data_IF_197174107504
#
_entry.id   IF_197174107504
#
_cell.length_a   1.000
_cell.length_b   1.000
_cell.length_c   1.000
_cell.angle_alpha   90.00
_cell.angle_beta   90.00
_cell.angle_gamma   90.00
#
_symmetry.space_group_name_H-M   'P 1'
#
loop_
_entity.id
_entity.type
_entity.pdbx_description
1 polymer ?
#
# COMPACT_ATOMS: atom_id res chain seq x y z
N UNK A 1 -16.06 -6.50 20.02
CA UNK A 1 -15.95 -7.03 19.05
C UNK A 1 -14.74 -6.95 18.26
N UNK A 2 -14.12 -7.70 17.25
CA UNK A 2 -12.87 -7.81 16.77
C UNK A 2 -12.93 -7.01 15.95
N UNK A 3 -14.03 -5.89 15.59
CA UNK A 3 -14.01 -4.74 14.63
C UNK A 3 -13.19 -3.46 14.81
N UNK A 4 -12.21 -3.48 16.05
CA UNK A 4 -11.66 -2.75 16.54
C UNK A 4 -10.15 -2.17 15.83
N UNK A 5 -9.98 -3.74 15.29
CA UNK A 5 -8.82 -3.76 14.60
C UNK A 5 -8.84 -3.48 12.95
N UNK A 6 -8.51 -2.02 12.36
CA UNK A 6 -8.34 -1.59 11.48
C UNK A 6 -7.01 -1.50 10.98
N UNK A 7 -6.77 -2.20 9.75
CA UNK A 7 -5.83 -1.27 9.07
C UNK A 7 -5.34 0.06 8.83
N UNK A 8 -4.17 0.60 8.90
CA UNK A 8 -3.92 1.43 8.45
C UNK A 8 -3.57 2.01 7.15
N UNK A 9 -4.00 2.38 6.63
CA UNK A 9 -4.10 2.86 5.53
C UNK A 9 -3.29 3.69 4.56
N UNK A 10 -2.48 4.02 4.15
CA UNK A 10 -1.81 5.01 3.43
C UNK A 10 -2.08 5.32 2.11
N UNK A 11 -2.93 6.24 1.73
CA UNK A 11 -3.13 6.33 -0.20
C UNK A 11 -1.76 7.13 -0.93
N UNK A 12 -0.75 7.18 -1.54
CA UNK A 12 0.11 7.83 -1.97
C UNK A 12 -0.57 8.00 -3.03
N UNK A 13 0.26 9.09 -3.80
CA UNK A 13 -0.23 9.93 -5.39
C UNK A 13 1.02 10.49 -5.58
N UNK A 14 0.54 11.06 -6.99
CA UNK A 14 2.07 11.67 -7.39
C UNK A 14 2.74 12.76 -6.64
N UNK A 15 2.07 13.56 -5.72
CA UNK A 15 3.28 14.15 -5.36
C UNK A 15 3.79 13.91 -3.97
N UNK A 16 3.96 12.59 -3.92
CA UNK A 16 4.36 11.85 -3.11
C UNK A 16 5.83 11.47 -3.56
N UNK A 17 5.85 10.86 -5.00
CA UNK A 17 6.95 10.32 -5.77
C UNK A 17 7.35 11.09 -6.79
N UNK A 18 8.55 11.57 -6.47
CA UNK A 18 9.12 12.48 -7.78
C UNK A 18 10.18 11.99 -8.74
N UNK A 19 10.91 11.27 -7.64
CA UNK A 19 12.29 11.03 -8.79
C UNK A 19 12.74 9.03 -8.43
N UNK A 20 12.60 9.48 -7.26
CA UNK A 20 13.49 8.06 -6.70
C UNK A 20 12.21 7.39 -5.78
N UNK A 21 12.59 5.72 -5.40
CA UNK A 21 11.23 5.55 -4.62
C UNK A 21 11.77 4.95 -3.31
N UNK A 22 11.66 5.81 -3.06
CA UNK A 22 12.83 6.43 -1.55
C UNK A 22 11.29 5.99 -0.58
N UNK A 23 11.87 5.06 0.19
CA UNK A 23 11.13 4.93 1.46
C UNK A 23 11.14 5.40 2.77
N UNK A 24 11.26 6.61 2.21
CA UNK A 24 11.63 7.87 3.85
C UNK A 24 10.46 8.14 3.64
N UNK A 25 9.80 8.30 2.77
CA UNK A 25 8.21 8.82 2.58
C UNK A 25 7.21 8.33 3.50
N UNK A 26 7.26 6.85 3.50
CA UNK A 26 6.59 6.01 4.02
C UNK A 26 7.19 5.99 5.77
N UNK A 27 8.08 5.64 5.89
CA UNK A 27 8.83 5.52 7.22
C UNK A 27 7.90 6.83 8.03
N UNK A 28 8.42 7.84 7.34
CA UNK A 28 7.55 9.44 8.31
C UNK A 28 6.47 9.25 8.28
N UNK A 29 5.48 8.71 7.40
CA UNK A 29 3.88 8.78 7.34
C UNK A 29 3.64 7.77 8.51
N UNK A 30 4.22 6.66 8.41
CA UNK A 30 3.93 5.48 9.79
C UNK A 30 4.31 6.03 11.01
N UNK A 31 5.63 6.81 11.12
CA UNK A 31 5.66 7.34 12.41
C UNK A 31 4.91 8.53 12.56
N UNK A 32 4.24 9.23 11.78
CA UNK A 32 3.35 10.45 12.14
C UNK A 32 2.28 9.80 12.43
N UNK A 33 1.64 8.67 11.58
CA UNK A 33 0.40 8.27 12.58
C UNK A 33 0.70 7.14 13.65
N UNK A 34 1.86 6.75 13.88
CA UNK A 34 2.29 5.93 15.07
C UNK A 34 1.74 4.35 14.64
N UNK A 35 1.69 4.14 13.59
CA UNK A 35 1.89 2.70 13.07
C UNK A 35 3.00 1.88 12.38
N UNK A 36 3.28 0.86 13.12
CA UNK A 36 4.33 -0.28 12.44
C UNK A 36 4.09 -0.60 10.80
N UNK A 37 5.05 0.11 9.89
CA UNK A 37 4.83 -0.15 8.54
C UNK A 37 4.37 -1.42 8.16
N UNK A 38 4.86 -2.74 8.86
CA UNK A 38 4.30 -4.44 8.85
C UNK A 38 2.84 -4.45 9.46
N UNK A 39 2.08 -3.31 9.46
CA UNK A 39 1.02 -3.28 9.86
C UNK A 39 0.11 -2.48 9.18
N UNK A 40 0.57 -1.73 8.28
CA UNK A 40 0.09 -0.30 7.33
C UNK A 40 0.05 -0.72 5.64
N UNK A 41 -0.89 -0.54 5.13
CA UNK A 41 -1.47 -0.87 3.79
C UNK A 41 -1.08 0.35 2.74
N UNK A 42 -0.16 0.42 2.11
CA UNK A 42 0.60 1.27 1.38
C UNK A 42 -0.16 0.94 -0.47
N UNK A 43 -0.99 1.88 -0.33
CA UNK A 43 -2.02 2.07 -2.32
C UNK A 43 -1.08 2.67 -2.84
N UNK A 44 -0.72 2.15 -3.84
CA UNK A 44 0.08 2.94 -5.02
C UNK A 44 -0.44 2.47 -6.29
N UNK A 45 -0.29 3.69 -7.18
CA UNK A 45 -0.64 3.45 -8.45
C UNK A 45 0.67 3.81 -9.54
N UNK A 46 2.18 3.97 -9.52
CA UNK A 46 2.81 3.99 -10.02
C UNK A 46 4.10 3.18 -9.41
N UNK A 47 4.91 2.28 -10.17
CA UNK A 47 6.19 1.96 -10.16
C UNK A 47 7.23 2.18 -9.36
N UNK A 48 7.03 3.67 -8.95
CA UNK A 48 8.57 4.05 -7.91
C UNK A 48 7.46 4.18 -6.73
N UNK A 49 5.86 4.27 -6.47
CA UNK A 49 5.24 4.36 -5.53
C UNK A 49 5.15 2.80 -4.86
N UNK A 50 5.04 1.86 -5.68
CA UNK A 50 4.94 0.44 -5.07
C UNK A 50 6.42 0.21 -4.48
N UNK A 51 7.83 0.48 -5.07
CA UNK A 51 8.92 0.77 -4.65
C UNK A 51 9.10 1.31 -3.62
N UNK A 52 8.61 2.47 -3.62
CA UNK A 52 8.56 2.97 -1.98
C UNK A 52 7.95 2.58 -0.72
N UNK A 53 6.89 1.99 -1.35
CA UNK A 53 6.12 1.55 0.15
C UNK A 53 6.59 0.52 0.56
N UNK A 54 7.13 -0.85 -0.78
CA UNK A 54 7.31 -1.93 -0.05
C UNK A 54 9.03 -1.81 0.78
N UNK A 55 9.46 -0.41 -0.30
CA UNK A 55 11.33 -1.02 0.41
C UNK A 55 10.57 -0.27 1.96
N UNK A 56 9.44 0.34 2.03
CA UNK A 56 8.97 1.17 3.74
C UNK A 56 8.87 -0.38 4.49
N UNK A 57 8.34 -1.14 3.69
CA UNK A 57 8.33 -2.52 4.65
C UNK A 57 6.42 -2.72 5.14
N UNK A 58 5.86 -1.69 3.76
CA UNK A 58 4.39 -1.67 3.98
C UNK A 58 3.61 -2.68 3.56
N UNK A 59 2.66 -3.48 3.37
CA UNK A 59 1.49 -4.58 3.05
C UNK A 59 0.82 -3.30 1.58
N UNK A 60 2.04 -3.55 0.19
CA UNK A 60 1.82 -2.53 -0.56
C UNK A 60 0.35 -3.01 -1.80
N UNK A 61 -0.45 -2.62 -2.32
CA UNK A 61 -1.25 -2.69 -3.25
C UNK A 61 -1.13 -2.02 -4.14
N UNK A 62 -1.15 -2.13 -5.58
CA UNK A 62 -1.01 -1.64 -6.76
C UNK A 62 -2.39 -1.52 -7.22
N UNK A 63 -2.32 -0.31 -7.68
CA UNK A 63 -4.05 0.09 -8.45
C UNK A 63 -3.19 0.90 -9.80
N UNK A 64 -3.25 -0.32 -10.61
CA UNK A 64 -2.81 0.12 -12.24
C UNK A 64 -3.10 1.39 -12.76
N UNK A 65 -2.33 2.45 -13.00
CA UNK A 65 -3.41 3.65 -13.86
C UNK A 65 -2.95 3.85 -14.93
N UNK A 66 -1.88 4.10 -15.52
CA UNK A 66 -1.42 4.03 -17.07
C UNK A 66 -0.50 3.38 -17.16
N UNK A 67 -0.10 1.92 -16.67
CA UNK A 67 1.42 1.03 -17.04
C UNK A 67 0.74 -0.07 -16.10
N UNK A 68 0.79 -1.25 -17.06
CA UNK A 68 0.50 -2.76 -16.72
C UNK A 68 1.32 -3.13 -15.64
N UNK A 69 1.00 -3.92 -14.69
CA UNK A 69 1.99 -4.08 -13.68
C UNK A 69 3.16 -5.00 -13.95
N UNK A 70 4.52 -5.09 -13.72
CA UNK A 70 5.59 -5.77 -14.17
C UNK A 70 5.26 -7.26 -13.07
N UNK A 71 6.36 -7.88 -13.56
CA UNK A 71 6.58 -8.95 -12.73
C UNK A 71 7.11 -8.54 -11.12
N UNK A 72 7.78 -7.64 -11.16
CA UNK A 72 8.55 -6.72 -10.30
C UNK A 72 7.79 -6.25 -9.08
N UNK A 73 6.31 -5.34 -10.09
CA UNK A 73 5.66 -5.08 -9.24
C UNK A 73 4.74 -6.05 -8.70
N UNK A 74 4.27 -7.64 -9.21
CA UNK A 74 3.83 -8.07 -8.92
C UNK A 74 4.65 -9.07 -7.46
N UNK A 75 5.68 -8.84 -7.72
CA UNK A 75 6.76 -9.23 -6.02
C UNK A 75 6.21 -8.66 -4.90
N UNK A 76 6.43 -7.12 -5.60
CA UNK A 76 7.03 -6.16 -4.30
C UNK A 76 5.02 -6.38 -3.42
N UNK A 77 3.99 -6.26 -4.34
CA UNK A 77 3.03 -5.95 -3.82
C UNK A 77 2.15 -7.02 -3.41
N UNK A 78 1.30 -7.09 -2.52
CA UNK A 78 1.11 -8.33 -1.97
C UNK A 78 -0.31 -8.54 -2.74
N UNK A 79 -1.23 -7.48 -3.36
CA UNK A 79 -2.16 -7.71 -4.42
C UNK A 79 -1.92 -6.25 -4.97
N UNK A 80 -2.67 -6.87 -6.53
CA UNK A 80 -2.91 -5.98 -7.50
C UNK A 80 -4.44 -5.95 -7.69
N UNK A 81 -5.11 -4.69 -7.80
CA UNK A 81 -6.37 -4.86 -7.61
C UNK A 81 -6.75 -3.42 -8.58
N UNK A 82 -8.18 -3.78 -9.39
CA UNK A 82 -8.20 -2.87 -10.62
C UNK A 82 -8.34 -1.40 -10.85
N UNK A 83 -9.12 -1.09 -9.41
CA UNK A 83 -9.44 -0.07 -8.55
C UNK A 83 -9.54 0.32 -7.10
N UNK A 84 -10.10 1.59 -6.89
CA UNK A 84 -10.15 1.68 -5.30
C UNK A 84 -11.06 0.70 -4.36
N UNK A 85 -12.08 0.36 -5.28
CA UNK A 85 -13.22 -0.62 -4.76
C UNK A 85 -13.04 -1.51 -4.50
N UNK A 86 -11.96 -2.25 -5.74
CA UNK A 86 -11.69 -3.95 -5.33
C UNK A 86 -10.81 -3.72 -4.04
N UNK A 87 -10.06 -2.38 -3.93
CA UNK A 87 -9.30 -2.51 -3.18
C UNK A 87 -9.96 -2.55 -1.75
N UNK A 88 -11.11 -2.12 -1.62
CA UNK A 88 -11.81 -1.74 -0.34
C UNK A 88 -12.24 -3.09 0.15
N UNK A 89 -12.82 -3.77 -0.96
CA UNK A 89 -13.32 -5.56 -0.81
C UNK A 89 -12.14 -5.94 -0.28
N UNK A 90 -10.62 -6.29 -1.16
CA UNK A 90 -9.55 -6.70 -0.68
C UNK A 90 -9.56 -6.71 0.91
N UNK A 91 -9.44 -5.64 1.26
CA UNK A 91 -9.40 -5.04 2.61
C UNK A 91 -10.46 -5.66 3.69
N UNK A 92 -11.32 -5.53 3.07
CA UNK A 92 -12.81 -6.85 4.30
C UNK A 92 -12.64 -7.56 4.54
N UNK A 93 -12.30 -7.92 3.11
CA UNK A 93 -11.93 -9.87 3.40
C UNK A 93 -10.64 -10.12 4.52
N UNK A 94 -9.67 -9.18 4.40
CA UNK A 94 -8.41 -9.52 5.55
C UNK A 94 -9.13 -9.16 6.64
N UNK A 95 -9.89 -8.66 6.94
CA UNK A 95 -10.27 -8.13 7.85
C UNK A 95 -10.62 -9.32 8.46
N UNK A 96 -11.93 -9.61 7.70
CA UNK A 96 -12.45 -11.07 8.23
C UNK A 96 -11.46 -12.00 8.41
N UNK A 97 -10.63 -12.81 7.66
CA UNK A 97 -9.88 -13.52 8.34
C UNK A 97 -8.90 -13.33 9.58
N UNK A 98 -8.77 -12.27 9.98
CA UNK A 98 -8.06 -11.88 10.85
C UNK A 98 -8.66 -12.06 12.28
N UNK A 99 -10.23 -12.10 12.42
CA UNK A 99 -11.06 -12.63 13.14
C UNK A 99 -11.01 -13.83 13.55
#
# INVERSE_FOLDING_TARGET
AGLTEYFQIIIGGDQVIHSKPDREIYQKACAALGTDPSQTYGVEDSYNGVRSASNAGLKTIMVPDLLPPTEEMRARACTVQPDLLAVKEYLQKEQEKSE
#
